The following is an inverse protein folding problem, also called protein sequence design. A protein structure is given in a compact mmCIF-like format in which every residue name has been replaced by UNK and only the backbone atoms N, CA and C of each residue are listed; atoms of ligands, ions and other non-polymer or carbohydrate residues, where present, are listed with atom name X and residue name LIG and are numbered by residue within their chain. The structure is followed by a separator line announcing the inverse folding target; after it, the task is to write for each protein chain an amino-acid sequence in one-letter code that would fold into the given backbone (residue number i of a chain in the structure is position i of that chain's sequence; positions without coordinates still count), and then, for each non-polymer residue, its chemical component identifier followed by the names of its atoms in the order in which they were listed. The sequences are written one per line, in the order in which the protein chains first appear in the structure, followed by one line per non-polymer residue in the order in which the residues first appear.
data_IF_122690637422
#
_entry.id   IF_122690637422
#
_cell.length_a   1.000
_cell.length_b   1.000
_cell.length_c   1.000
_cell.angle_alpha   90.00
_cell.angle_beta   90.00
_cell.angle_gamma   90.00
#
_symmetry.space_group_name_H-M   'P 1'
#
loop_
_entity.id
_entity.type
_entity.pdbx_description
1 polymer ?
#
# COMPACT_ATOMS: atom_id res chain seq x y z
N UNK A 1 -9.56 20.22 44.75
CA UNK A 1 -9.64 20.35 43.10
C UNK A 1 -9.05 19.14 41.84
N UNK A 2 -10.58 19.33 41.06
CA UNK A 2 -10.77 18.36 40.19
C UNK A 2 -9.72 18.07 39.14
N UNK A 3 -9.24 16.97 38.95
CA UNK A 3 -8.61 17.08 37.50
C UNK A 3 -9.45 16.10 36.30
N UNK A 4 -9.48 16.43 35.46
CA UNK A 4 -9.77 15.65 34.05
C UNK A 4 -8.56 15.29 32.94
N UNK A 5 -8.49 13.90 32.94
CA UNK A 5 -7.85 13.35 31.55
C UNK A 5 -8.29 13.06 30.84
N UNK A 6 -7.30 13.66 29.55
CA UNK A 6 -8.13 13.32 28.13
C UNK A 6 -7.05 12.49 27.55
N UNK A 7 -7.57 11.33 26.69
CA UNK A 7 -6.44 10.63 25.83
C UNK A 7 -6.71 10.67 24.27
N UNK A 8 -5.97 11.17 23.94
CA UNK A 8 -5.74 11.14 22.17
C UNK A 8 -4.74 10.23 21.68
N UNK A 9 -5.24 9.69 20.88
CA UNK A 9 -4.72 8.88 19.53
C UNK A 9 -3.99 9.49 18.44
N UNK A 10 -3.02 9.46 18.25
CA UNK A 10 -2.53 10.03 17.15
C UNK A 10 -2.38 8.46 15.90
N UNK A 11 -2.81 8.72 14.84
CA UNK A 11 -2.79 7.90 13.75
C UNK A 11 -1.80 8.39 12.79
N UNK A 12 -1.20 7.65 12.26
CA UNK A 12 -0.20 7.55 11.51
C UNK A 12 -0.47 7.35 10.03
N UNK A 13 -0.20 8.04 8.78
CA UNK A 13 -0.40 7.38 7.12
C UNK A 13 0.27 6.16 7.12
N UNK A 14 0.14 4.92 6.14
CA UNK A 14 0.50 4.15 5.83
C UNK A 14 1.43 4.74 4.53
N UNK A 15 3.02 4.32 5.29
CA UNK A 15 4.10 4.85 4.46
C UNK A 15 4.82 3.54 3.04
N UNK A 16 4.43 3.91 2.22
CA UNK A 16 5.11 2.75 0.97
C UNK A 16 6.27 3.08 0.58
N UNK A 17 6.82 2.04 0.16
CA UNK A 17 8.30 1.83 -0.06
C UNK A 17 8.54 2.09 -1.73
N UNK A 18 9.31 2.73 -2.16
CA UNK A 18 9.45 3.14 -3.82
C UNK A 18 9.46 1.72 -4.26
N UNK A 19 8.44 1.32 -4.97
CA UNK A 19 8.35 0.20 -6.35
C UNK A 19 7.96 1.21 -8.11
N UNK A 20 8.61 -0.27 -8.21
CA UNK A 20 8.55 0.24 -10.21
C UNK A 20 8.31 -0.76 -10.67
N UNK A 21 7.88 -1.14 -12.31
CA UNK A 21 8.32 -1.90 -13.49
C UNK A 21 9.95 -1.40 -13.63
N UNK A 22 10.68 -2.84 -14.02
CA UNK A 22 11.95 -2.37 -14.62
C UNK A 22 11.67 -2.01 -16.29
N UNK A 23 12.80 -0.69 -16.52
CA UNK A 23 12.72 -0.25 -17.37
C UNK A 23 12.87 -1.10 -19.14
N UNK A 24 13.06 -2.23 -18.69
CA UNK A 24 13.15 -3.13 -20.13
C UNK A 24 12.57 -4.54 -19.14
N UNK A 25 10.93 -4.45 -19.81
CA UNK A 25 10.03 -5.27 -19.72
C UNK A 25 9.98 -5.71 -21.13
N UNK A 26 10.37 -7.02 -21.25
CA UNK A 26 10.16 -7.96 -22.38
C UNK A 26 8.96 -8.13 -22.92
N UNK A 27 8.44 -8.24 -24.24
CA UNK A 27 7.01 -7.97 -24.43
C UNK A 27 6.54 -9.53 -24.56
N UNK A 28 7.40 -10.55 -24.20
CA UNK A 28 7.01 -11.80 -23.84
C UNK A 28 7.13 -12.38 -22.75
N UNK A 29 7.99 -11.56 -21.46
CA UNK A 29 7.80 -11.88 -20.37
C UNK A 29 7.25 -11.95 -19.59
N UNK A 30 7.32 -12.44 -18.33
CA UNK A 30 6.67 -12.04 -16.66
C UNK A 30 7.64 -10.90 -16.02
N UNK A 31 6.51 -9.70 -15.44
CA UNK A 31 7.29 -8.58 -14.32
C UNK A 31 6.41 -8.75 -13.26
N UNK A 32 7.57 -8.89 -11.82
CA UNK A 32 6.72 -8.66 -10.86
C UNK A 32 7.18 -7.36 -10.21
N UNK A 33 5.92 -6.35 -9.50
CA UNK A 33 6.18 -5.56 -8.52
C UNK A 33 5.71 -5.66 -7.29
N UNK A 34 6.18 -5.18 -6.30
CA UNK A 34 5.77 -5.56 -4.88
C UNK A 34 5.32 -4.22 -4.45
N UNK A 35 4.63 -4.02 -4.11
CA UNK A 35 3.95 -2.81 -2.81
C UNK A 35 3.91 -3.10 -1.40
N UNK A 36 5.43 -2.54 -0.88
CA UNK A 36 5.30 -2.58 0.64
C UNK A 36 5.06 -1.44 1.36
N UNK A 37 4.57 -1.70 2.43
CA UNK A 37 4.19 -0.78 3.97
C UNK A 37 4.95 -0.53 4.73
N UNK A 38 6.01 0.47 4.90
CA UNK A 38 7.31 0.81 6.21
C UNK A 38 6.33 1.26 7.04
N UNK A 39 5.41 1.68 7.45
CA UNK A 39 5.31 2.43 8.67
C UNK A 39 3.49 2.82 8.22
N UNK A 40 2.63 2.82 9.37
CA UNK A 40 1.69 3.13 9.44
C UNK A 40 0.71 2.38 10.63
N UNK A 41 -0.57 2.77 11.17
CA UNK A 41 -1.20 2.06 11.97
C UNK A 41 -2.40 1.33 11.47
N UNK A 42 -2.75 0.31 12.07
CA UNK A 42 -3.60 -0.93 11.55
C UNK A 42 -4.89 -0.54 11.41
N UNK A 43 -5.96 -1.27 10.97
CA UNK A 43 -6.32 -2.02 9.62
C UNK A 43 -5.26 -0.61 8.31
N UNK A 44 -4.68 -1.45 7.40
CA UNK A 44 -3.77 -1.13 6.28
C UNK A 44 -4.66 -1.57 4.91
N UNK A 45 -5.62 -1.25 4.37
CA UNK A 45 -5.84 -2.08 2.74
C UNK A 45 -5.27 -1.92 2.20
N UNK A 46 -4.84 -2.32 1.66
CA UNK A 46 -3.96 -2.72 -0.36
C UNK A 46 -4.91 -2.91 -1.51
N UNK A 47 -4.73 -2.03 -2.37
CA UNK A 47 -5.80 -2.09 -3.60
C UNK A 47 -4.77 -1.81 -4.86
N UNK A 48 -4.65 -2.41 -5.99
CA UNK A 48 -4.01 -2.12 -7.03
C UNK A 48 -4.86 -1.84 -8.44
N UNK A 49 -4.55 -0.45 -8.77
CA UNK A 49 -5.28 -0.17 -9.85
C UNK A 49 -4.11 -0.34 -11.18
N UNK A 50 -4.46 -0.22 -11.97
CA UNK A 50 -3.92 0.03 -13.52
C UNK A 50 -5.04 1.03 -14.15
N UNK A 51 -4.46 2.34 -15.06
CA UNK A 51 -5.28 3.47 -15.59
C UNK A 51 -6.72 3.91 -14.77
N UNK A 52 -6.52 4.08 -13.97
CA UNK A 52 -7.63 3.93 -12.92
C UNK A 52 -8.81 3.33 -12.61
N UNK A 53 -8.91 2.00 -13.43
CA UNK A 53 -9.25 0.76 -12.86
C UNK A 53 -8.82 -0.13 -12.17
N UNK A 54 -9.34 -0.87 -11.17
CA UNK A 54 -9.32 -2.06 -10.72
C UNK A 54 -9.00 -3.38 -11.21
N UNK A 55 -7.58 -3.84 -10.41
CA UNK A 55 -7.15 -5.19 -11.30
C UNK A 55 -8.01 -5.61 -10.55
N UNK A 56 -8.90 -6.65 -11.57
CA UNK A 56 -9.61 -7.71 -10.95
C UNK A 56 -8.61 -8.64 -10.35
N UNK A 57 -8.98 -9.14 -9.13
CA UNK A 57 -8.39 -10.19 -8.33
C UNK A 57 -8.17 -11.76 -8.66
N UNK A 58 -8.80 -12.27 -10.13
CA UNK A 58 -8.20 -13.16 -10.32
C UNK A 58 -6.88 -12.71 -11.42
N UNK A 59 -6.03 -11.74 -11.11
CA UNK A 59 -4.83 -11.63 -11.34
C UNK A 59 -4.13 -11.86 -10.34
N UNK A 60 -3.07 -12.79 -10.28
CA UNK A 60 -2.79 -13.02 -8.78
C UNK A 60 -1.28 -12.09 -8.51
N UNK A 61 -2.12 -10.67 -7.66
CA UNK A 61 -1.29 -9.97 -7.27
C UNK A 61 -1.27 -10.56 -5.78
N UNK A 62 -0.15 -11.21 -5.53
CA UNK A 62 0.57 -11.27 -4.13
C UNK A 62 2.40 -10.90 -3.35
#
# INVERSE_FOLDING_TARGET
MAKKALYVEIIRPPVIEPFGFPIQVQDSGRTQVTCSISSGDLPIKVSWTKDGRSIANNLNVG
#
